data_IF_429041541726
#
_entry.id   IF_429041541726
#
_cell.length_a   1.000
_cell.length_b   1.000
_cell.length_c   1.000
_cell.angle_alpha   90.00
_cell.angle_beta   90.00
_cell.angle_gamma   90.00
#
_symmetry.space_group_name_H-M   'P 1'
#
loop_
_entity.id
_entity.type
_entity.pdbx_description
1 polymer ?
#
# COMPACT_ATOMS: atom_id res chain seq x y z
N UNK A 1 36.36 31.54 -25.32
CA UNK A 1 35.28 32.67 -25.27
C UNK A 1 34.72 32.41 -24.40
N UNK A 2 34.89 32.61 -22.38
CA UNK A 2 34.58 32.48 -21.57
C UNK A 2 33.28 33.34 -21.21
N UNK A 3 31.98 32.59 -20.86
CA UNK A 3 30.89 33.86 -20.80
C UNK A 3 31.04 33.33 -19.21
N UNK A 4 31.59 34.61 -18.71
CA UNK A 4 31.37 34.81 -17.21
C UNK A 4 30.22 35.86 -16.78
N UNK A 5 29.13 34.73 -16.55
CA UNK A 5 27.89 35.22 -15.54
C UNK A 5 28.11 36.05 -14.35
N UNK A 6 27.29 37.20 -14.29
CA UNK A 6 27.40 37.85 -13.00
C UNK A 6 27.08 37.06 -11.69
N UNK A 7 27.43 36.95 -10.69
CA UNK A 7 27.53 35.65 -9.22
C UNK A 7 25.90 36.28 -9.25
N UNK A 8 25.54 37.04 -9.39
CA UNK A 8 23.95 37.46 -8.66
C UNK A 8 23.10 36.18 -9.53
N UNK A 9 23.14 36.16 -10.81
CA UNK A 9 22.43 35.44 -11.51
C UNK A 9 22.57 34.24 -11.95
N UNK A 10 23.64 33.92 -11.49
CA UNK A 10 23.98 32.41 -11.75
C UNK A 10 23.14 31.96 -10.19
N UNK A 11 23.29 32.65 -8.91
CA UNK A 11 22.75 32.06 -8.02
C UNK A 11 21.16 32.11 -8.10
N UNK A 12 20.36 33.14 -8.49
CA UNK A 12 19.17 33.24 -9.16
C UNK A 12 18.40 32.08 -9.63
N UNK A 13 19.20 31.33 -10.56
CA UNK A 13 19.69 30.88 -11.87
C UNK A 13 19.15 29.49 -11.14
N UNK A 14 20.35 28.79 -10.38
CA UNK A 14 20.67 27.90 -9.50
C UNK A 14 19.15 27.38 -8.40
N UNK A 15 18.56 28.48 -7.89
CA UNK A 15 17.52 28.27 -7.09
C UNK A 15 15.75 28.27 -7.79
N UNK A 16 16.39 28.77 -9.13
CA UNK A 16 14.66 28.31 -10.17
C UNK A 16 15.42 26.65 -9.92
N UNK A 17 15.89 26.49 -10.88
CA UNK A 17 16.58 24.83 -11.27
C UNK A 17 16.40 24.13 -10.38
N UNK A 18 16.36 24.79 -8.94
CA UNK A 18 16.22 23.42 -7.83
C UNK A 18 14.90 23.19 -7.70
N UNK A 19 13.90 24.67 -7.77
CA UNK A 19 12.61 24.81 -7.34
C UNK A 19 11.85 24.01 -8.72
N UNK A 20 12.44 23.74 -9.57
CA UNK A 20 11.79 23.08 -10.67
C UNK A 20 11.91 21.56 -10.89
N UNK A 21 13.14 21.40 -10.21
CA UNK A 21 13.83 19.88 -9.80
C UNK A 21 12.71 19.41 -8.89
N UNK A 22 12.66 19.91 -7.55
CA UNK A 22 11.71 19.67 -6.85
C UNK A 22 10.64 19.21 -7.11
N UNK A 23 9.44 20.62 -7.56
CA UNK A 23 8.58 20.19 -8.48
C UNK A 23 7.99 18.72 -9.48
N UNK A 24 8.89 18.89 -10.19
CA UNK A 24 8.97 17.58 -10.90
C UNK A 24 9.13 16.73 -10.21
N UNK A 25 10.00 16.51 -9.07
CA UNK A 25 10.39 15.21 -8.42
C UNK A 25 9.01 15.15 -7.97
N UNK A 26 8.21 15.38 -7.02
CA UNK A 26 6.75 15.61 -6.47
C UNK A 26 5.73 15.31 -7.40
N UNK A 27 5.97 15.69 -8.66
CA UNK A 27 4.85 15.37 -9.90
C UNK A 27 5.14 14.09 -10.10
N UNK A 28 6.33 13.20 -10.46
CA UNK A 28 6.70 12.09 -10.76
C UNK A 28 6.43 11.16 -9.34
N UNK A 29 6.82 11.11 -7.98
CA UNK A 29 6.42 10.22 -7.19
C UNK A 29 4.86 10.38 -7.02
N UNK A 30 3.87 11.59 -7.30
CA UNK A 30 2.54 11.23 -6.96
C UNK A 30 1.68 10.65 -8.02
N UNK A 31 2.82 10.32 -9.26
CA UNK A 31 2.51 9.44 -10.73
C UNK A 31 2.69 8.15 -10.53
N UNK A 32 3.68 7.80 -9.93
CA UNK A 32 4.20 6.68 -9.36
C UNK A 32 3.31 6.18 -8.15
N UNK A 33 3.19 6.51 -7.08
CA UNK A 33 1.70 6.50 -5.80
C UNK A 33 0.38 6.08 -6.33
N UNK A 34 -0.08 6.77 -8.06
CA UNK A 34 -1.20 6.68 -8.07
C UNK A 34 -1.00 5.10 -8.93
N UNK A 35 -0.07 5.05 -10.07
CA UNK A 35 0.20 3.77 -10.93
C UNK A 35 0.27 2.58 -9.65
N UNK A 36 1.36 2.77 -8.67
CA UNK A 36 1.29 1.68 -7.87
C UNK A 36 -0.02 1.61 -7.40
N UNK A 37 -0.89 2.45 -7.02
CA UNK A 37 -2.15 2.26 -6.03
C UNK A 37 -3.18 1.18 -6.94
N UNK A 38 -2.94 1.74 -8.68
CA UNK A 38 -4.04 1.09 -9.05
C UNK A 38 -3.65 -0.88 -9.36
N UNK A 39 -2.02 -0.75 -9.66
CA UNK A 39 -1.38 -2.07 -9.97
C UNK A 39 -1.99 -3.04 -8.19
N UNK A 40 -2.07 -1.95 -7.53
CA UNK A 40 -2.53 -2.67 -5.88
C UNK A 40 -3.94 -3.13 -5.64
N UNK A 41 -5.09 -2.55 -6.47
CA UNK A 41 -6.27 -2.38 -6.23
C UNK A 41 -6.55 -3.83 -7.31
N UNK A 42 -5.80 -3.62 -8.47
CA UNK A 42 -6.20 -4.69 -9.11
C UNK A 42 -5.61 -6.24 -8.69
N UNK A 43 -4.72 -6.46 -8.49
CA UNK A 43 -4.05 -7.10 -7.54
C UNK A 43 -5.28 -8.00 -6.33
N UNK A 44 -5.66 -6.78 -5.78
CA UNK A 44 -7.07 -6.75 -4.52
C UNK A 44 -8.04 -7.69 -5.32
N UNK A 45 -8.57 -6.97 -5.77
CA UNK A 45 -9.86 -7.20 -6.85
C UNK A 45 -9.52 -8.56 -7.19
N UNK A 46 -7.92 -8.78 -7.97
CA UNK A 46 -7.89 -10.69 -8.28
C UNK A 46 -7.67 -11.39 -7.25
N UNK A 47 -7.49 -11.18 -6.06
CA UNK A 47 -7.25 -11.79 -4.68
C UNK A 47 -8.64 -11.80 -3.71
N UNK A 48 -9.84 -11.25 -4.11
CA UNK A 48 -11.29 -10.94 -3.75
C UNK A 48 -11.77 -11.85 -4.10
N UNK A 49 -11.88 -11.99 -5.84
CA UNK A 49 -12.36 -13.13 -7.20
C UNK A 49 -11.77 -14.26 -6.36
N UNK A 50 -10.98 -14.83 -5.62
CA UNK A 50 -10.59 -16.26 -5.27
C UNK A 50 -9.75 -16.46 -3.92
N UNK A 51 -10.38 -16.70 -3.16
CA UNK A 51 -10.27 -17.12 -1.82
C UNK A 51 -8.76 -18.04 -1.40
N UNK A 52 -8.83 -18.90 -2.40
CA UNK A 52 -7.30 -19.55 -2.32
C UNK A 52 -6.13 -18.76 -2.45
N UNK A 53 -6.08 -17.43 -3.11
CA UNK A 53 -5.23 -16.94 -3.43
C UNK A 53 -4.78 -16.16 -1.74
N UNK A 54 -5.90 -15.93 -0.77
CA UNK A 54 -5.17 -15.29 0.17
C UNK A 54 -4.37 -16.60 1.42
N UNK A 55 -4.62 -17.70 1.08
CA UNK A 55 -4.25 -19.18 1.47
C UNK A 55 -2.84 -19.17 1.38
N UNK A 56 -2.33 -19.28 -0.37
CA UNK A 56 -1.60 -19.37 -0.42
C UNK A 56 -0.15 -18.21 -0.73
N UNK A 57 -0.85 -17.40 -0.42
CA UNK A 57 0.19 -15.99 0.31
C UNK A 57 0.29 -16.64 1.72
N UNK A 58 -0.21 -16.59 2.41
CA UNK A 58 0.04 -16.80 3.67
C UNK A 58 0.88 -18.29 3.98
N UNK A 59 0.88 -19.06 2.99
CA UNK A 59 1.82 -20.55 3.20
C UNK A 59 3.30 -19.66 2.49
N UNK A 60 3.18 -19.06 1.42
CA UNK A 60 4.79 -17.89 0.85
C UNK A 60 5.11 -17.29 1.85
N UNK A 61 4.40 -16.89 2.71
CA UNK A 61 4.72 -15.92 4.24
C UNK A 61 5.48 -16.61 5.01
N UNK A 62 4.90 -17.59 5.18
CA UNK A 62 5.35 -18.87 5.96
C UNK A 62 6.80 -19.22 5.96
N UNK A 63 6.72 -19.61 4.26
CA UNK A 63 7.75 -20.58 3.78
C UNK A 63 9.30 -19.50 3.85
N UNK A 64 9.05 -17.99 3.52
CA UNK A 64 9.86 -16.95 3.47
C UNK A 64 10.32 -17.05 4.66
N UNK A 65 9.25 -16.68 6.12
CA UNK A 65 9.96 -16.45 7.17
C UNK A 65 10.49 -17.64 8.18
N UNK A 66 9.55 -18.80 7.53
CA UNK A 66 10.98 -19.89 7.89
C UNK A 66 11.91 -20.13 7.09
N UNK A 67 12.55 -19.56 5.99
CA UNK A 67 13.94 -19.05 5.66
C UNK A 67 14.69 -18.09 6.62
N UNK A 68 13.88 -17.07 7.29
CA UNK A 68 14.85 -15.86 8.03
C UNK A 68 15.20 -16.04 9.54
N UNK A 69 14.54 -17.60 10.32
CA UNK A 69 14.83 -17.87 11.38
C UNK A 69 14.37 -16.68 12.45
N UNK A 70 13.49 -16.29 12.36
CA UNK A 70 13.34 -14.91 13.39
C UNK A 70 11.88 -15.66 13.92
N UNK A 71 12.18 -16.07 15.59
CA UNK A 71 11.15 -16.79 16.37
C UNK A 71 9.85 -16.02 16.69
N UNK A 72 9.85 -14.93 16.35
CA UNK A 72 8.50 -13.75 16.82
C UNK A 72 7.85 -13.92 15.11
N UNK A 73 6.43 -14.82 15.44
CA UNK A 73 5.63 -15.10 14.83
C UNK A 73 4.41 -14.00 15.14
N UNK A 74 4.33 -12.87 14.63
CA UNK A 74 3.30 -11.75 15.02
C UNK A 74 1.84 -12.48 14.20
N UNK A 75 1.24 -13.36 14.65
CA UNK A 75 -0.10 -13.51 13.75
C UNK A 75 -1.06 -12.51 13.94
N UNK A 76 -1.46 -11.78 13.13
CA UNK A 76 -2.98 -10.92 12.43
C UNK A 76 -3.89 -12.07 12.81
N UNK A 77 -4.25 -12.81 14.42
CA UNK A 77 -4.95 -13.58 13.73
C UNK A 77 -6.78 -12.05 13.27
N UNK A 78 -6.72 -13.25 11.95
CA UNK A 78 -8.19 -12.22 11.22
C UNK A 78 -9.40 -11.94 12.53
N UNK A 79 -9.76 -11.07 12.50
CA UNK A 79 -11.47 -10.39 13.39
C UNK A 79 -12.32 -10.93 12.91
N UNK A 80 -12.47 -11.17 11.58
CA UNK A 80 -14.12 -11.76 10.66
C UNK A 80 -13.64 -13.13 11.32
N UNK A 81 -13.42 -14.02 12.45
CA UNK A 81 -13.57 -15.26 12.64
C UNK A 81 -14.38 -14.93 13.77
N UNK A 82 -13.89 -13.46 14.72
CA UNK A 82 -14.55 -13.13 15.63
C UNK A 82 -15.89 -12.33 15.59
N UNK A 83 -16.16 -12.30 14.22
CA UNK A 83 -17.46 -11.65 14.13
C UNK A 83 -18.28 -13.20 13.88
N UNK A 84 -18.26 -14.33 13.87
CA UNK A 84 -19.15 -14.86 12.54
C UNK A 84 -19.20 -15.82 14.11
N UNK A 85 -18.72 -16.06 15.50
CA UNK A 85 -18.90 -16.50 16.80
C UNK A 85 -19.97 -15.75 18.00
N UNK A 86 -20.57 -14.72 17.52
CA UNK A 86 -20.85 -13.52 18.20
C UNK A 86 -22.31 -13.23 17.96
N UNK A 87 -23.07 -13.51 16.96
CA UNK A 87 -23.98 -12.68 16.23
C UNK A 87 -25.38 -13.27 15.53
N UNK A 88 -25.42 -14.38 16.86
CA UNK A 88 -26.65 -15.47 16.25
C UNK A 88 -27.58 -15.35 17.73
N UNK A 89 -28.03 -14.87 18.47
CA UNK A 89 -28.79 -14.52 19.21
C UNK A 89 -29.73 -12.89 18.90
N UNK A 90 -30.94 -13.05 18.59
CA UNK A 90 -32.33 -12.15 18.88
C UNK A 90 -32.13 -11.86 17.14
N UNK A 91 -33.85 -12.74 16.69
CA UNK A 91 -34.40 -11.87 16.06
C UNK A 91 -35.19 -13.00 14.90
N UNK A 92 -35.66 -13.92 15.05
CA UNK A 92 -37.30 -14.58 14.79
C UNK A 92 -38.07 -15.22 15.61
N UNK A 93 -38.98 -14.79 16.42
CA UNK A 93 -40.31 -15.87 16.74
C UNK A 93 -41.51 -15.07 17.14
N UNK A 94 -42.34 -14.37 16.26
CA UNK A 94 -43.77 -13.93 17.42
C UNK A 94 -44.28 -13.27 17.09
N UNK A 95 -45.04 -12.74 15.60
CA UNK A 95 -45.87 -11.99 15.27
C UNK A 95 -46.18 -12.54 13.88
N UNK A 96 -47.38 -13.64 13.38
CA UNK A 96 -48.27 -13.91 13.04
C UNK A 96 -48.97 -14.56 13.29
N UNK A 97 -50.62 -14.55 13.36
CA UNK A 97 -51.46 -15.16 13.44
C UNK A 97 -52.09 -15.23 15.04
#
# INVERSE_FOLDING_TARGET
>A
KDVRLPVAMQRAMAAEAEALREAKAKIVAAEGELSASRALKEASDVMSSNPITLQLRYLQTLSNISSERNSTIIFPFPIDLLSVAGANNTTATTTTL
#
